data_IF_494660422754
#
_entry.id   IF_494660422754
#
_cell.length_a   1.000
_cell.length_b   1.000
_cell.length_c   1.000
_cell.angle_alpha   90.00
_cell.angle_beta   90.00
_cell.angle_gamma   90.00
#
_symmetry.space_group_name_H-M   'P 1'
#
loop_
_entity.id
_entity.type
_entity.pdbx_description
1 polymer ?
#
# COMPACT_ATOMS: atom_id res chain seq x y z
N UNK A 1 1.68 -7.78 -25.29
CA UNK A 1 2.79 -8.71 -24.90
C UNK A 1 3.10 -9.21 -23.60
N UNK A 2 2.67 -9.70 -23.08
CA UNK A 2 2.84 -9.94 -21.31
C UNK A 2 4.36 -9.81 -21.24
N UNK A 3 4.94 -9.28 -20.87
CA UNK A 3 6.86 -9.14 -20.65
C UNK A 3 6.66 -9.44 -18.85
N UNK A 4 7.41 -10.95 -18.58
CA UNK A 4 7.61 -11.66 -17.68
C UNK A 4 9.23 -12.04 -17.51
N UNK A 5 9.77 -11.71 -16.40
CA UNK A 5 10.87 -12.42 -15.76
C UNK A 5 11.40 -12.21 -15.13
N UNK A 6 12.11 -13.20 -14.39
CA UNK A 6 12.33 -14.06 -13.36
C UNK A 6 14.07 -13.54 -12.68
N UNK A 7 14.33 -12.86 -11.43
CA UNK A 7 15.77 -12.20 -11.39
C UNK A 7 15.91 -12.71 -9.52
N UNK A 8 17.25 -13.31 -9.05
CA UNK A 8 17.67 -13.71 -7.94
C UNK A 8 18.35 -12.35 -6.95
N UNK A 9 17.40 -12.01 -6.15
CA UNK A 9 17.96 -11.00 -5.13
C UNK A 9 18.18 -11.08 -3.36
N UNK A 10 19.03 -10.62 -3.32
CA UNK A 10 19.30 -10.96 -1.42
C UNK A 10 18.59 -12.32 -1.04
N UNK A 11 19.17 -13.53 -1.68
CA UNK A 11 18.81 -14.84 -1.38
C UNK A 11 17.26 -15.79 -1.72
N UNK A 12 16.67 -14.94 -2.65
CA UNK A 12 15.52 -14.58 -2.68
C UNK A 12 15.42 -14.56 -4.24
N UNK A 13 14.43 -15.04 -5.06
CA UNK A 13 13.66 -15.76 -6.62
C UNK A 13 12.72 -14.21 -6.50
N UNK A 14 12.59 -12.93 -7.59
CA UNK A 14 11.74 -12.51 -8.22
C UNK A 14 11.30 -12.91 -9.06
N UNK A 15 9.72 -13.26 -8.91
CA UNK A 15 9.06 -13.50 -10.26
C UNK A 15 8.28 -12.21 -10.52
N UNK A 16 8.56 -11.46 -12.05
CA UNK A 16 8.28 -10.08 -12.06
C UNK A 16 7.29 -9.96 -13.31
N UNK A 17 6.01 -9.35 -13.40
CA UNK A 17 4.93 -9.52 -14.58
C UNK A 17 4.29 -8.83 -14.23
N UNK A 18 3.78 -8.08 -15.59
CA UNK A 18 2.83 -7.19 -16.23
C UNK A 18 1.43 -7.67 -16.02
N UNK A 19 0.78 -7.29 -15.20
CA UNK A 19 -0.75 -8.15 -14.87
C UNK A 19 -1.26 -6.84 -15.36
N UNK A 20 -2.48 -6.89 -16.28
CA UNK A 20 -3.64 -5.99 -16.74
C UNK A 20 -4.77 -6.12 -15.29
N UNK A 21 -4.93 -5.36 -15.05
CA UNK A 21 -6.04 -5.04 -14.06
C UNK A 21 -7.06 -4.19 -14.29
N UNK A 22 -8.24 -5.01 -14.28
CA UNK A 22 -9.67 -4.52 -14.79
C UNK A 22 -10.41 -3.55 -13.12
N UNK A 23 -11.29 -2.35 -14.07
CA UNK A 23 -11.76 -1.67 -12.92
C UNK A 23 -11.42 -0.39 -12.53
N UNK A 24 -11.14 0.45 -11.19
CA UNK A 24 -10.81 1.38 -10.71
C UNK A 24 -9.63 1.81 -11.47
N UNK A 25 -8.53 1.14 -11.10
CA UNK A 25 -7.06 0.85 -11.43
C UNK A 25 -6.52 0.08 -12.78
N UNK A 26 -7.70 0.67 -13.59
CA UNK A 26 -7.40 -0.34 -14.75
C UNK A 26 -6.55 -0.22 -15.71
N UNK A 27 -5.76 -0.74 -16.49
CA UNK A 27 -4.12 -0.90 -17.10
C UNK A 27 -3.45 -1.54 -16.38
N UNK A 28 -2.37 -1.09 -16.69
CA UNK A 28 -1.02 -2.10 -16.99
C UNK A 28 -0.29 -1.94 -15.42
N UNK A 29 -0.20 -3.18 -14.83
CA UNK A 29 0.45 -2.70 -13.76
C UNK A 29 1.76 -3.56 -13.56
N UNK A 30 2.83 -3.32 -13.13
CA UNK A 30 4.22 -4.62 -12.00
C UNK A 30 3.61 -5.08 -11.22
N UNK A 31 3.33 -6.55 -11.54
CA UNK A 31 3.14 -7.01 -10.31
C UNK A 31 4.21 -8.30 -10.14
N UNK A 32 4.94 -8.60 -8.90
CA UNK A 32 5.99 -9.47 -8.21
C UNK A 32 5.63 -10.65 -7.48
N UNK A 33 6.52 -11.58 -7.38
CA UNK A 33 6.16 -12.44 -6.66
C UNK A 33 7.09 -13.07 -5.72
N UNK A 34 7.41 -13.71 -4.61
CA UNK A 34 8.77 -13.98 -4.05
C UNK A 34 8.26 -15.75 -3.89
N UNK A 35 9.44 -15.80 -4.73
CA UNK A 35 9.94 -17.61 -4.80
C UNK A 35 8.39 -18.64 -5.35
N UNK A 36 7.81 -19.46 -4.37
CA UNK A 36 6.85 -20.19 -4.33
C UNK A 36 5.89 -19.80 -3.62
N UNK A 37 5.57 -18.16 -3.22
CA UNK A 37 4.55 -17.35 -2.79
C UNK A 37 3.41 -17.17 -3.31
N UNK A 38 2.49 -16.99 -2.80
CA UNK A 38 0.99 -17.14 -3.64
C UNK A 38 1.21 -15.35 -3.50
N UNK A 39 1.51 -14.73 -2.36
CA UNK A 39 1.29 -12.94 -2.33
C UNK A 39 1.70 -12.28 -3.53
N UNK A 40 1.12 -11.92 -4.12
CA UNK A 40 1.21 -11.01 -5.53
C UNK A 40 1.06 -9.36 -4.90
N UNK A 41 2.48 -8.62 -5.17
CA UNK A 41 2.13 -6.85 -4.71
C UNK A 41 2.28 -6.96 -6.12
N UNK A 42 1.49 -5.27 -6.50
CA UNK A 42 1.14 -4.55 -6.82
C UNK A 42 1.73 -3.24 -7.11
N UNK A 43 3.38 -3.05 -6.99
CA UNK A 43 3.50 -1.78 -6.08
C UNK A 43 3.63 -0.76 -7.18
N UNK A 44 3.83 -0.67 -8.50
CA UNK A 44 3.70 0.51 -9.46
C UNK A 44 2.54 0.34 -10.38
N UNK A 45 2.03 1.01 -11.07
CA UNK A 45 1.75 1.01 -12.83
C UNK A 45 2.95 1.33 -13.87
N UNK A 46 2.39 0.69 -15.03
CA UNK A 46 3.67 0.05 -15.96
C UNK A 46 4.04 1.79 -16.78
N UNK A 47 5.04 1.90 -16.68
CA UNK A 47 5.35 2.92 -17.71
C UNK A 47 6.27 2.75 -18.59
N UNK A 48 5.59 3.85 -19.95
CA UNK A 48 6.49 3.99 -21.28
C UNK A 48 7.97 3.88 -21.27
N UNK A 49 8.72 3.06 -21.55
CA UNK A 49 10.31 2.95 -21.85
C UNK A 49 10.77 2.15 -19.83
N UNK A 50 9.59 1.28 -19.23
CA UNK A 50 10.03 0.73 -18.11
C UNK A 50 10.55 -0.52 -18.78
N UNK A 51 12.51 -0.50 -18.29
CA UNK A 51 13.25 -2.00 -19.00
C UNK A 51 13.14 -2.63 -17.57
N UNK A 52 14.01 -3.87 -18.21
CA UNK A 52 14.23 -4.62 -16.49
C UNK A 52 14.72 -4.08 -15.55
N UNK A 53 15.98 -3.64 -15.89
CA UNK A 53 16.64 -2.92 -14.73
C UNK A 53 16.39 -2.37 -14.12
N UNK A 54 15.31 -1.07 -14.44
CA UNK A 54 14.46 -0.13 -13.51
C UNK A 54 13.38 -0.38 -13.06
N UNK A 55 13.06 -1.50 -13.48
CA UNK A 55 12.09 -2.32 -12.81
C UNK A 55 12.05 -3.43 -11.73
N UNK A 56 13.59 -4.04 -12.01
CA UNK A 56 14.24 -4.74 -10.76
C UNK A 56 14.53 -3.41 -9.67
N UNK A 57 14.98 -2.85 -9.98
CA UNK A 57 15.42 -1.82 -8.64
C UNK A 57 14.39 -1.66 -7.94
N UNK A 58 13.18 -0.65 -8.50
CA UNK A 58 12.01 -0.61 -7.89
C UNK A 58 10.93 -0.62 -6.99
N UNK A 59 11.21 -2.91 -7.75
CA UNK A 59 10.56 -3.97 -6.72
C UNK A 59 11.76 -4.13 -5.69
N UNK A 60 12.92 -3.88 -6.06
CA UNK A 60 13.81 -3.94 -4.64
C UNK A 60 13.37 -2.98 -3.45
N UNK A 61 13.20 -2.10 -4.61
CA UNK A 61 13.38 -0.34 -3.37
C UNK A 61 11.69 -0.87 -2.59
N UNK A 62 10.77 -1.20 -3.08
CA UNK A 62 9.76 -1.43 -2.74
C UNK A 62 9.80 -2.46 -1.36
N UNK A 63 10.41 -3.61 -2.01
CA UNK A 63 10.30 -4.51 -0.99
C UNK A 63 11.00 -4.36 0.18
N UNK A 64 12.42 -3.46 0.09
CA UNK A 64 13.27 -3.67 1.24
C UNK A 64 12.45 -2.30 2.24
N UNK A 65 11.64 -0.89 1.43
CA UNK A 65 10.68 -0.76 2.72
C UNK A 65 9.53 -1.13 3.16
N UNK A 66 9.20 -1.88 3.02
CA UNK A 66 8.17 -2.91 2.91
C UNK A 66 8.58 -3.65 4.27
N UNK A 67 9.46 -4.64 4.13
CA UNK A 67 10.15 -5.05 5.00
C UNK A 67 10.93 -4.25 6.31
N UNK A 68 11.49 -3.17 6.21
CA UNK A 68 11.71 -1.70 7.34
C UNK A 68 10.42 -1.78 7.88
N UNK A 69 9.02 -1.48 7.22
CA UNK A 69 8.10 -0.90 7.89
C UNK A 69 7.45 -2.08 8.85
N UNK A 70 7.75 -3.08 7.86
CA UNK A 70 6.86 -4.13 9.05
C UNK A 70 7.73 -4.68 10.12
N UNK A 71 9.16 -4.43 10.06
CA UNK A 71 10.45 -4.26 11.13
C UNK A 71 10.31 -3.07 11.89
N UNK A 72 9.95 -2.12 11.83
CA UNK A 72 9.26 -1.14 12.62
C UNK A 72 8.51 -1.50 13.95
N UNK A 73 8.91 -1.28 14.97
CA UNK A 73 8.22 -1.41 15.88
C UNK A 73 6.56 -0.83 15.88
N UNK A 74 5.58 -1.16 16.93
CA UNK A 74 4.18 -0.62 16.69
C UNK A 74 4.36 1.30 17.10
N UNK A 75 4.02 2.27 16.35
CA UNK A 75 4.10 3.76 16.56
C UNK A 75 3.68 3.89 17.87
N UNK A 76 3.97 4.41 19.29
CA UNK A 76 3.58 4.63 20.29
C UNK A 76 1.99 4.76 20.51
N UNK A 77 0.92 3.93 20.85
CA UNK A 77 -0.86 4.28 20.88
C UNK A 77 -0.71 5.41 21.82
N UNK A 78 -1.05 6.77 20.82
CA UNK A 78 -1.31 7.77 21.54
C UNK A 78 -2.80 7.84 21.98
N UNK A 79 -2.69 7.07 23.25
CA UNK A 79 -4.12 6.92 24.07
C UNK A 79 -4.55 8.36 24.34
N UNK A 80 -4.21 9.27 23.36
CA UNK A 80 -4.92 10.71 23.82
C UNK A 80 -6.30 10.26 24.09
N UNK A 81 -6.82 11.06 25.09
CA UNK A 81 -8.37 10.22 26.69
C UNK A 81 -9.14 10.77 25.54
N UNK A 82 -10.22 9.73 25.39
CA UNK A 82 -11.51 9.90 25.57
C UNK A 82 -11.91 11.48 26.15
N UNK A 83 -12.30 11.92 24.60
CA UNK A 83 -13.07 13.01 25.21
C UNK A 83 -14.29 13.46 26.30
N UNK A 84 -13.50 14.22 27.72
CA UNK A 84 -14.94 13.93 28.62
C UNK A 84 -16.19 14.14 27.96
N UNK A 85 -17.01 13.50 28.21
CA UNK A 85 -18.93 13.24 27.93
C UNK A 85 -18.80 15.16 28.19
N UNK A 86 -19.50 15.94 26.85
CA UNK A 86 -20.06 17.15 26.74
C UNK A 86 -21.17 17.16 28.11
N UNK A 87 -20.92 17.33 29.13
CA UNK A 87 -22.88 17.92 29.46
C UNK A 87 -23.76 18.71 28.61
N UNK A 88 -24.61 18.27 27.87
CA UNK A 88 -25.46 18.67 27.15
C UNK A 88 -26.23 19.47 28.46
N UNK A 89 -25.92 20.86 28.05
CA UNK A 89 -26.40 22.18 28.97
C UNK A 89 -27.89 22.76 27.78
N UNK A 90 -28.88 21.82 27.85
CA UNK A 90 -30.03 22.14 28.12
C UNK A 90 -30.37 23.12 27.51
N UNK A 91 -30.69 23.06 26.19
CA UNK A 91 -31.96 23.90 25.62
C UNK A 91 -32.83 23.73 26.14
N UNK A 92 -33.47 24.56 26.96
CA UNK A 92 -35.21 24.63 26.85
C UNK A 92 -35.57 25.74 27.94
N UNK A 93 -36.16 26.50 27.33
CA UNK A 93 -37.51 27.20 28.17
C UNK A 93 -36.93 28.56 28.67
N UNK A 94 -37.78 29.81 27.83
CA UNK A 94 -38.42 31.32 27.66
C UNK A 94 -37.48 32.05 27.34
N UNK A 95 -38.07 32.74 26.49
CA UNK A 95 -40.12 32.72 25.91
C UNK A 95 -40.10 33.59 24.67
N UNK A 96 -41.09 33.21 23.65
CA UNK A 96 -42.06 34.81 23.33
C UNK A 96 -41.26 34.95 21.93
N UNK A 97 -42.44 34.41 21.05
CA UNK A 97 -43.63 34.92 21.01
C UNK A 97 -43.50 36.30 19.91
N UNK A 98 -44.51 36.27 18.37
CA UNK A 98 -45.51 36.63 17.97
C UNK A 98 -46.09 35.89 17.33
#
# INVERSE_FOLDING_TARGET
>A
MQQTFQFWHGGRTYNCKVTELDGAASGLWWSFTLGSGSERYLPFRTARGDTQANVQERVIAYHTNFMTKRAAPPPPRNNVGRPPKAKVQQQQAAAAEE
#
